data_IF_164819824427
#
_entry.id   IF_164819824427
#
_cell.length_a   1.000
_cell.length_b   1.000
_cell.length_c   1.000
_cell.angle_alpha   90.00
_cell.angle_beta   90.00
_cell.angle_gamma   90.00
#
_symmetry.space_group_name_H-M   'P 1'
#
loop_
_entity.id
_entity.type
_entity.pdbx_description
1 polymer ?
#
# COMPACT_ATOMS: atom_id res chain seq x y z
N UNK A 1 -73.15 -8.08 12.06
CA UNK A 1 -72.84 -7.77 13.35
C UNK A 1 -71.14 -8.17 13.10
N UNK A 2 -69.86 -7.00 13.44
CA UNK A 2 -68.47 -6.59 13.14
C UNK A 2 -68.19 -6.62 14.92
N UNK A 3 -67.49 -7.47 15.02
CA UNK A 3 -66.82 -7.40 16.64
C UNK A 3 -65.14 -6.49 16.33
N UNK A 4 -65.33 -5.54 16.44
CA UNK A 4 -63.56 -4.99 17.45
C UNK A 4 -63.24 -5.68 19.12
N UNK A 5 -61.83 -6.00 18.08
CA UNK A 5 -61.11 -5.29 19.93
C UNK A 5 -59.84 -4.43 18.61
N UNK A 6 -59.73 -2.48 19.13
CA UNK A 6 -59.18 -2.48 20.56
C UNK A 6 -57.82 -2.68 20.70
N UNK A 7 -57.07 -1.63 20.88
CA UNK A 7 -55.61 -1.39 20.63
C UNK A 7 -55.29 -0.12 20.29
N UNK A 8 -54.92 0.72 21.45
CA UNK A 8 -54.59 2.02 21.69
C UNK A 8 -52.83 2.46 21.24
N UNK A 9 -52.25 3.77 21.45
CA UNK A 9 -50.93 4.05 20.88
C UNK A 9 -49.93 4.16 21.50
N UNK A 10 -48.95 5.26 21.35
CA UNK A 10 -48.26 5.69 20.19
C UNK A 10 -47.30 6.02 19.79
N UNK A 11 -46.68 6.35 18.59
CA UNK A 11 -45.09 6.40 18.45
C UNK A 11 -44.92 7.89 18.50
N UNK A 12 -44.66 8.56 19.95
CA UNK A 12 -44.18 9.71 19.49
C UNK A 12 -42.42 9.50 19.41
N UNK A 13 -41.87 8.99 18.22
CA UNK A 13 -40.24 9.27 18.75
C UNK A 13 -39.98 10.38 19.20
N UNK A 14 -39.41 10.46 20.03
CA UNK A 14 -38.60 12.18 20.85
C UNK A 14 -37.14 12.03 19.96
N UNK A 15 -37.05 12.88 19.67
CA UNK A 15 -35.73 13.10 18.85
C UNK A 15 -35.05 13.02 20.65
N UNK A 16 -34.09 12.48 20.89
CA UNK A 16 -32.66 11.95 21.98
C UNK A 16 -31.95 12.67 20.98
N UNK A 17 -31.08 13.70 21.88
CA UNK A 17 -29.80 13.92 21.06
C UNK A 17 -28.95 13.14 21.99
N UNK A 18 -28.50 12.26 20.95
CA UNK A 18 -27.52 10.97 21.01
C UNK A 18 -25.97 11.59 20.86
N UNK A 19 -25.80 12.13 22.09
CA UNK A 19 -24.25 12.72 21.91
C UNK A 19 -23.36 11.19 21.44
N UNK A 20 -23.68 11.18 20.18
CA UNK A 20 -22.04 10.88 19.56
C UNK A 20 -20.89 11.47 19.56
N UNK A 21 -20.21 11.41 21.09
CA UNK A 21 -19.00 12.08 21.73
C UNK A 21 -18.21 11.48 20.75
N UNK A 22 -17.28 12.60 19.79
CA UNK A 22 -16.18 12.54 18.79
C UNK A 22 -15.78 10.61 19.33
N UNK A 23 -15.66 9.93 18.54
CA UNK A 23 -15.02 8.76 18.62
C UNK A 23 -13.64 9.03 17.82
N UNK A 24 -12.69 9.58 18.89
CA UNK A 24 -11.25 9.87 18.46
C UNK A 24 -11.06 10.20 17.08
N UNK A 25 -10.19 11.35 16.99
CA UNK A 25 -9.21 11.82 17.91
C UNK A 25 -7.87 11.04 18.05
N UNK A 26 -7.73 9.55 17.25
CA UNK A 26 -7.11 8.67 16.94
C UNK A 26 -6.24 9.31 16.17
N UNK A 27 -5.43 10.03 16.33
CA UNK A 27 -3.95 10.09 16.91
C UNK A 27 -3.62 8.83 16.31
N UNK A 28 -3.94 9.48 14.74
CA UNK A 28 -2.75 7.66 13.89
C UNK A 28 -1.23 8.37 14.31
N UNK A 29 -1.24 7.09 15.97
CA UNK A 29 0.24 6.51 15.64
C UNK A 29 0.57 5.97 14.35
N UNK A 30 1.82 5.75 14.20
CA UNK A 30 2.14 5.36 13.05
C UNK A 30 1.21 3.72 12.82
N UNK A 31 0.94 3.38 11.51
CA UNK A 31 0.08 2.59 11.20
C UNK A 31 0.58 1.39 12.01
N UNK A 32 -0.40 0.57 12.71
CA UNK A 32 0.26 -1.16 13.32
C UNK A 32 0.88 -1.29 12.51
N UNK A 33 0.92 -1.83 11.27
CA UNK A 33 1.56 -2.96 10.35
C UNK A 33 3.06 -1.70 10.21
N UNK A 34 3.27 -0.58 10.75
CA UNK A 34 4.48 0.27 10.62
C UNK A 34 5.10 -0.20 11.54
N UNK A 35 4.39 -0.07 13.21
CA UNK A 35 4.86 -0.55 14.01
C UNK A 35 5.29 -1.89 14.36
N UNK A 36 4.51 -2.90 14.02
CA UNK A 36 5.34 -4.31 13.78
C UNK A 36 6.39 -4.15 12.93
N UNK A 37 6.28 -3.95 11.75
CA UNK A 37 7.89 -3.68 10.79
C UNK A 37 9.17 -3.58 11.75
N UNK A 38 8.74 -2.36 12.87
CA UNK A 38 9.70 -1.73 13.35
C UNK A 38 10.29 -2.63 14.30
N UNK A 39 9.47 -3.41 15.25
CA UNK A 39 9.30 -4.30 16.46
C UNK A 39 10.41 -5.51 15.72
N UNK A 40 10.11 -5.84 14.30
CA UNK A 40 10.66 -7.06 13.75
C UNK A 40 12.03 -6.92 13.13
N UNK A 41 12.02 -5.14 13.01
CA UNK A 41 13.92 -4.61 12.86
C UNK A 41 14.45 -4.62 14.09
N UNK A 42 13.96 -4.21 15.32
CA UNK A 42 14.67 -4.93 15.94
C UNK A 42 15.18 -6.20 16.85
N UNK A 43 13.59 -6.89 16.82
CA UNK A 43 14.53 -8.04 16.98
C UNK A 43 15.25 -8.86 15.90
N UNK A 44 15.32 -8.30 14.84
CA UNK A 44 16.05 -8.79 13.25
C UNK A 44 18.04 -8.10 14.16
N UNK A 45 17.66 -6.90 14.44
CA UNK A 45 19.31 -7.00 15.14
C UNK A 45 19.45 -7.00 16.29
N UNK A 46 18.82 -7.71 16.98
CA UNK A 46 19.36 -8.46 18.36
C UNK A 46 19.55 -9.23 18.04
N UNK A 47 18.76 -10.50 16.95
CA UNK A 47 19.50 -11.82 16.21
C UNK A 47 20.80 -11.31 15.65
N UNK A 48 20.69 -10.15 14.71
CA UNK A 48 22.26 -10.45 13.89
C UNK A 48 23.51 -10.13 14.38
N UNK A 49 23.28 -9.46 16.04
CA UNK A 49 24.13 -9.12 17.33
C UNK A 49 24.79 -10.39 17.99
N UNK A 50 23.92 -11.42 17.85
CA UNK A 50 23.74 -12.41 18.44
C UNK A 50 25.21 -13.61 17.46
N UNK A 51 25.04 -13.66 15.69
CA UNK A 51 25.46 -13.95 14.90
C UNK A 51 27.08 -14.22 15.11
N UNK A 52 27.74 -15.32 14.89
CA UNK A 52 29.18 -15.64 14.83
C UNK A 52 29.40 -15.25 13.47
N UNK A 53 28.92 -16.31 12.52
CA UNK A 53 29.33 -15.61 10.90
C UNK A 53 28.97 -14.35 10.63
N UNK A 54 29.73 -13.64 10.25
CA UNK A 54 29.96 -12.44 9.53
C UNK A 54 28.87 -12.48 8.30
N UNK A 55 28.58 -12.94 7.49
CA UNK A 55 27.61 -13.46 6.37
C UNK A 55 26.31 -13.36 7.29
N UNK A 56 26.10 -14.06 8.01
CA UNK A 56 24.45 -14.25 8.73
C UNK A 56 24.06 -12.84 8.99
N UNK A 57 25.43 -12.44 10.35
CA UNK A 57 25.01 -11.48 10.78
C UNK A 57 24.97 -10.06 9.78
N UNK A 58 25.58 -10.02 8.46
CA UNK A 58 25.13 -9.17 7.50
C UNK A 58 23.58 -9.22 6.42
N UNK A 59 23.40 -10.43 6.25
CA UNK A 59 22.00 -10.74 5.98
C UNK A 59 21.20 -10.02 6.31
N UNK A 60 20.99 -10.52 7.79
CA UNK A 60 19.68 -10.50 9.01
C UNK A 60 19.60 -8.94 8.99
N UNK A 61 21.24 -8.33 9.40
CA UNK A 61 21.52 -6.82 9.77
C UNK A 61 20.58 -6.62 8.42
N UNK A 62 20.69 -6.21 7.11
CA UNK A 62 20.28 -5.84 5.76
C UNK A 62 18.74 -6.18 5.84
N UNK A 63 18.68 -7.22 6.48
CA UNK A 63 16.90 -7.50 6.55
C UNK A 63 16.11 -6.38 7.55
N UNK A 64 16.75 -6.21 8.66
CA UNK A 64 15.77 -5.15 9.31
C UNK A 64 16.12 -3.88 8.74
N UNK A 65 17.37 -3.44 8.09
CA UNK A 65 16.81 -2.21 7.47
C UNK A 65 16.18 -2.54 6.04
N UNK A 66 15.68 -3.38 5.63
CA UNK A 66 14.39 -3.20 4.63
C UNK A 66 13.32 -3.22 5.58
N UNK A 67 13.28 -3.99 6.79
CA UNK A 67 12.15 -3.96 7.66
C UNK A 67 11.67 -2.35 7.88
N UNK A 68 12.62 -1.75 8.62
CA UNK A 68 12.54 -0.15 8.86
C UNK A 68 12.23 0.87 7.40
N UNK A 69 12.96 0.47 6.40
CA UNK A 69 12.83 1.17 4.81
C UNK A 69 11.10 0.65 4.44
N UNK A 70 10.77 -0.25 4.51
CA UNK A 70 9.04 -0.75 4.81
C UNK A 70 8.26 -0.03 5.18
N UNK A 71 8.54 0.07 6.86
CA UNK A 71 7.74 1.14 7.96
C UNK A 71 7.72 2.31 7.72
N UNK A 72 8.55 3.48 6.85
CA UNK A 72 8.97 4.44 6.25
C UNK A 72 7.73 4.48 5.05
N UNK A 73 7.90 3.80 4.32
CA UNK A 73 6.67 3.64 3.19
C UNK A 73 5.41 2.96 3.68
N UNK A 74 5.26 2.16 4.44
CA UNK A 74 3.97 2.14 5.42
C UNK A 74 2.83 3.73 5.64
N UNK A 75 3.59 4.36 6.31
CA UNK A 75 3.40 5.13 7.24
C UNK A 75 3.41 6.86 5.86
N UNK A 76 4.33 6.79 4.86
CA UNK A 76 4.57 7.77 4.14
C UNK A 76 3.50 7.57 2.60
N UNK A 77 3.75 6.04 2.36
CA UNK A 77 3.12 5.66 0.92
C UNK A 77 1.77 5.83 0.56
N UNK A 78 1.02 5.96 -0.56
CA UNK A 78 -0.10 6.60 -0.59
C UNK A 78 -0.70 4.63 -0.87
N UNK A 79 -1.41 4.77 -0.43
CA UNK A 79 -2.41 3.07 -0.46
C UNK A 79 -3.12 2.79 -1.71
N UNK A 80 -1.93 2.51 -3.11
CA UNK A 80 -2.35 2.09 -3.85
C UNK A 80 -2.08 0.43 -4.07
N UNK A 81 -2.70 -0.53 -4.23
CA UNK A 81 -2.50 -1.77 -4.19
C UNK A 81 -2.25 -2.07 -5.08
N UNK A 82 -1.96 -1.65 -6.71
CA UNK A 82 -1.68 -1.60 -8.02
C UNK A 82 -0.10 -1.01 -7.29
N UNK A 83 -0.09 -0.11 -7.36
CA UNK A 83 1.57 0.82 -7.36
C UNK A 83 2.73 -0.72 -6.67
N UNK A 84 1.88 -0.91 -5.58
CA UNK A 84 3.06 -1.93 -4.53
C UNK A 84 3.57 -3.07 -5.39
N UNK A 85 2.84 -3.74 -6.24
CA UNK A 85 3.66 -4.58 -7.68
C UNK A 85 4.14 -4.14 -8.35
N UNK A 86 3.87 -2.67 -9.37
CA UNK A 86 5.17 -2.03 -9.60
C UNK A 86 6.43 -1.73 -8.96
N UNK A 87 5.93 -1.14 -7.68
CA UNK A 87 7.29 -0.76 -6.85
C UNK A 87 8.12 -2.12 -6.60
N UNK A 88 7.30 -3.46 -6.35
CA UNK A 88 8.07 -4.95 -5.89
C UNK A 88 9.17 -4.78 -7.17
N UNK A 89 8.90 -4.45 -8.13
CA UNK A 89 10.25 -4.34 -9.32
C UNK A 89 11.14 -4.14 -9.05
N UNK A 90 11.12 -2.48 -8.37
CA UNK A 90 12.08 -1.62 -8.09
C UNK A 90 12.36 -2.22 -6.36
N UNK A 91 13.81 -1.98 -6.53
CA UNK A 91 14.36 -2.16 -5.25
C UNK A 91 13.94 -1.40 -4.04
N UNK A 92 13.22 -1.47 -2.90
CA UNK A 92 12.56 -0.41 -1.96
C UNK A 92 13.44 0.36 -1.90
N UNK A 93 14.94 0.36 -2.08
CA UNK A 93 16.04 1.81 -1.96
C UNK A 93 15.74 2.57 -2.67
N UNK A 94 15.25 2.12 -4.13
CA UNK A 94 15.18 3.33 -5.51
C UNK A 94 14.10 3.87 -4.64
N UNK A 95 13.19 3.52 -4.37
CA UNK A 95 11.53 3.81 -4.09
C UNK A 95 11.54 4.82 -2.30
N UNK A 96 11.85 4.22 -1.84
CA UNK A 96 12.05 5.53 -0.41
C UNK A 96 12.53 6.76 -0.19
N UNK A 97 13.47 7.18 -1.24
CA UNK A 97 13.73 8.79 -1.36
C UNK A 97 12.46 9.69 -1.76
N UNK A 98 11.99 8.71 -2.83
CA UNK A 98 10.55 9.11 -3.41
C UNK A 98 9.62 9.76 -1.88
N UNK A 99 9.84 8.87 -0.74
CA UNK A 99 8.54 9.41 0.14
C UNK A 99 9.25 9.52 1.14
N UNK A 100 10.65 10.00 1.48
CA UNK A 100 11.74 10.26 2.34
C UNK A 100 13.25 10.41 1.49
N UNK A 101 12.91 11.85 1.27
CA UNK A 101 14.40 12.42 0.54
C UNK A 101 15.30 12.62 1.92
N UNK A 102 15.32 13.31 3.05
CA UNK A 102 16.11 12.75 3.85
C UNK A 102 16.62 11.70 4.40
N UNK A 103 16.25 10.33 3.76
CA UNK A 103 16.67 9.23 3.72
C UNK A 103 17.63 8.55 2.68
N UNK A 104 17.67 9.65 1.91
CA UNK A 104 18.21 9.11 0.42
C UNK A 104 20.13 8.74 0.52
N UNK A 105 20.21 9.30 1.39
CA UNK A 105 21.74 8.99 1.93
C UNK A 105 21.70 7.36 2.16
N UNK A 106 21.24 6.94 3.33
CA UNK A 106 21.20 5.90 3.91
C UNK A 106 20.36 5.29 2.50
N UNK A 107 19.81 5.63 2.03
CA UNK A 107 19.53 4.61 0.63
C UNK A 107 20.37 3.98 -0.18
N UNK A 108 21.51 5.00 -0.51
CA UNK A 108 22.64 4.95 -1.03
C UNK A 108 23.96 3.96 -0.63
N UNK A 109 23.73 4.23 0.81
CA UNK A 109 24.46 3.56 1.62
C UNK A 109 24.01 1.66 1.56
N UNK A 110 23.12 1.71 1.71
CA UNK A 110 22.01 0.15 1.65
C UNK A 110 22.02 -0.39 0.05
N UNK A 111 21.71 0.23 -0.70
CA UNK A 111 21.53 -0.25 -1.98
C UNK A 111 22.93 -0.44 -2.73
N UNK A 112 24.02 0.03 -2.35
CA UNK A 112 25.55 -0.44 -2.42
C UNK A 112 25.48 -1.56 -1.73
N UNK A 113 25.44 -1.94 -0.74
CA UNK A 113 25.37 -3.37 0.02
C UNK A 113 24.77 -4.50 -0.07
N UNK A 114 23.57 -4.49 -1.40
CA UNK A 114 22.76 -5.32 -1.76
C UNK A 114 23.28 -6.55 -2.43
N UNK A 115 24.28 -6.10 -3.13
CA UNK A 115 24.83 -6.75 -3.95
C UNK A 115 26.04 -7.90 -2.80
N UNK A 116 26.39 -7.61 -1.96
CA UNK A 116 27.24 -7.81 -1.16
C UNK A 116 26.63 -9.06 -0.05
N UNK A 117 25.12 -8.64 0.56
CA UNK A 117 23.80 -9.89 1.00
C UNK A 117 23.70 -10.55 0.38
N UNK A 118 23.47 -10.42 -1.38
CA UNK A 118 22.92 -11.46 -2.12
C UNK A 118 24.21 -12.73 -2.19
N UNK A 119 25.46 -12.34 -1.95
CA UNK A 119 26.47 -13.49 -1.56
C UNK A 119 26.85 -13.95 -0.66
N UNK A 120 26.00 -13.29 0.57
CA UNK A 120 26.65 -13.77 2.01
C UNK A 120 24.82 -14.84 2.45
N UNK A 121 24.07 -14.09 1.71
CA UNK A 121 22.87 -15.56 1.55
C UNK A 121 23.11 -16.50 0.76
N UNK A 122 23.35 -16.38 -0.51
CA UNK A 122 24.26 -17.48 -0.75
C UNK A 122 24.92 -18.78 -0.47
N UNK A 123 25.84 -17.98 0.92
CA UNK A 123 26.74 -18.92 1.36
C UNK A 123 28.47 -18.95 0.93
N UNK A 124 28.09 -17.94 0.22
CA UNK A 124 29.81 -17.99 0.10
C UNK A 124 30.30 -17.29 0.68
N UNK A 125 31.50 -17.75 1.17
CA UNK A 125 32.81 -18.19 2.05
C UNK A 125 33.47 -16.75 2.15
N UNK A 126 33.16 -16.05 3.17
CA UNK A 126 33.92 -14.83 2.89
C UNK A 126 33.79 -13.29 1.86
N UNK A 127 32.18 -13.61 1.52
CA UNK A 127 31.41 -12.66 0.99
C UNK A 127 31.41 -11.17 1.60
N UNK A 128 31.55 -11.53 3.04
CA UNK A 128 31.72 -10.56 4.01
C UNK A 128 32.71 -10.42 5.08
N UNK A 129 33.39 -9.50 5.36
CA UNK A 129 34.29 -9.13 6.65
C UNK A 129 33.58 -9.29 8.11
N UNK A 130 34.35 -9.60 8.95
CA UNK A 130 33.41 -9.03 10.66
C UNK A 130 33.69 -7.78 10.67
N UNK A 131 34.35 -6.97 10.19
CA UNK A 131 33.97 -5.54 10.22
C UNK A 131 32.94 -4.69 9.61
N UNK A 132 32.94 -4.94 8.62
CA UNK A 132 31.94 -4.87 7.31
C UNK A 132 30.56 -5.73 7.83
N UNK A 133 30.36 -6.52 8.61
CA UNK A 133 29.01 -7.11 9.42
C UNK A 133 28.95 -6.32 10.42
N UNK A 134 29.77 -5.74 11.28
CA UNK A 134 29.65 -5.32 12.57
C UNK A 134 29.61 -3.52 11.92
N UNK A 135 29.78 -2.82 11.41
CA UNK A 135 29.50 -1.30 10.46
C UNK A 135 27.92 -1.61 10.14
N UNK A 136 27.55 -2.62 9.43
CA UNK A 136 26.29 -2.86 8.46
C UNK A 136 25.52 -2.84 10.09
N UNK A 137 25.35 -3.82 11.20
CA UNK A 137 24.74 -3.70 12.12
C UNK A 137 24.57 -2.51 12.92
N UNK A 138 25.91 -1.61 13.35
CA UNK A 138 25.84 -0.33 13.70
C UNK A 138 25.17 0.77 12.81
N UNK A 139 25.07 0.51 11.34
CA UNK A 139 24.59 1.53 10.75
C UNK A 139 22.96 1.36 10.62
N UNK A 140 22.67 0.50 10.83
CA UNK A 140 21.17 -0.47 10.95
C UNK A 140 20.71 0.46 12.18
N UNK A 141 21.35 0.15 12.68
CA UNK A 141 20.76 0.30 14.35
C UNK A 141 20.26 2.47 14.43
N UNK A 142 21.73 2.82 14.12
CA UNK A 142 21.38 3.96 13.72
C UNK A 142 20.04 4.58 12.91
N UNK A 143 20.32 3.72 11.61
CA UNK A 143 19.15 4.27 10.71
C UNK A 143 17.50 4.13 11.27
N UNK A 144 17.75 2.56 12.29
CA UNK A 144 16.40 2.77 12.68
C UNK A 144 15.62 3.36 14.16
N UNK A 145 16.58 3.85 14.59
CA UNK A 145 16.58 4.98 15.91
C UNK A 145 16.27 6.55 14.78
N UNK A 146 16.57 6.76 13.66
CA UNK A 146 16.53 8.09 12.87
C UNK A 146 14.95 7.69 12.67
N UNK A 147 14.47 6.88 12.31
CA UNK A 147 13.18 6.46 11.49
C UNK A 147 12.22 6.30 12.71
N UNK A 148 12.54 5.77 13.59
CA UNK A 148 11.91 5.39 14.91
C UNK A 148 11.82 7.02 15.49
N UNK A 149 12.26 8.19 15.52
CA UNK A 149 12.20 8.99 15.98
C UNK A 149 11.88 10.31 14.94
N UNK A 150 11.85 10.09 13.58
CA UNK A 150 10.76 10.48 12.61
C UNK A 150 9.74 9.86 12.36
N UNK A 151 9.39 9.06 13.03
CA UNK A 151 8.23 8.49 12.95
C UNK A 151 7.17 8.75 14.29
N UNK A 152 7.70 9.02 15.75
CA UNK A 152 7.04 9.78 16.52
C UNK A 152 6.89 10.96 16.28
N UNK A 153 7.58 11.98 15.73
CA UNK A 153 7.80 13.07 15.52
C UNK A 153 6.33 13.55 14.85
N UNK A 154 6.18 13.03 13.59
CA UNK A 154 4.94 12.77 12.73
C UNK A 154 3.60 13.27 13.02
N UNK A 155 3.03 13.96 13.66
CA UNK A 155 1.48 14.30 13.91
C UNK A 155 0.83 14.46 12.70
N UNK A 156 0.19 13.26 12.29
CA UNK A 156 -0.82 13.37 11.48
C UNK A 156 -1.12 14.70 10.90
N UNK A 157 -0.73 15.33 9.86
CA UNK A 157 -1.40 16.66 9.54
C UNK A 157 -2.55 16.51 8.91
N UNK A 158 -3.75 16.91 8.73
CA UNK A 158 -5.02 16.93 8.15
C UNK A 158 -4.48 17.49 6.57
N UNK A 159 -4.73 16.26 6.15
CA UNK A 159 -4.49 16.08 3.82
C UNK A 159 -6.26 17.05 4.32
N UNK A 160 -5.52 18.34 2.71
CA UNK A 160 -6.54 18.84 2.27
C UNK A 160 -7.44 17.62 1.53
N UNK A 161 -8.52 17.59 1.96
CA UNK A 161 -9.70 16.89 1.30
C UNK A 161 -10.25 17.77 -0.13
N UNK A 162 -9.23 17.19 -0.77
CA UNK A 162 -10.15 17.93 -2.23
C UNK A 162 -11.47 16.94 -2.36
N UNK A 163 -12.28 17.91 -2.13
CA UNK A 163 -13.83 17.83 -2.29
C UNK A 163 -14.39 17.36 -3.90
N UNK A 164 -14.57 16.20 -4.27
CA UNK A 164 -15.31 15.81 -5.32
C UNK A 164 -16.32 16.80 -5.98
N UNK A 165 -15.44 17.91 -7.11
CA UNK A 165 -16.54 19.19 -6.77
C UNK A 165 -17.85 18.61 -7.68
N UNK A 166 -18.94 18.49 -6.89
CA UNK A 166 -20.82 18.52 -7.32
C UNK A 166 -20.50 19.62 -8.02
N UNK A 167 -20.72 19.33 -9.54
CA UNK A 167 -21.05 20.29 -10.23
C UNK A 167 -22.33 19.59 -10.34
N UNK A 168 -23.42 20.08 -9.91
CA UNK A 168 -24.78 20.64 -9.83
C UNK A 168 -25.49 21.57 -9.31
N UNK A 169 -26.27 22.20 -10.54
CA UNK A 169 -26.98 23.06 -10.58
C UNK A 169 -27.36 24.56 -10.78
N UNK A 170 -28.11 24.72 -11.90
CA UNK A 170 -28.91 26.34 -11.78
C UNK A 170 -28.76 27.28 -13.10
N UNK A 171 -28.96 27.58 -14.09
CA UNK A 171 -30.91 27.65 -14.60
C UNK A 171 -31.17 28.92 -14.94
N UNK A 172 -31.37 28.73 -16.37
CA UNK A 172 -32.76 29.93 -17.24
C UNK A 172 -32.17 29.65 -18.84
N UNK A 173 -32.88 29.58 -19.61
CA UNK A 173 -34.73 29.91 -19.73
C UNK A 173 -34.94 29.53 -21.26
N UNK A 174 -36.09 29.29 -21.39
CA UNK A 174 -37.04 28.81 -22.67
C UNK A 174 -37.09 29.56 -23.65
N UNK A 175 -37.45 29.35 -25.17
CA UNK A 175 -38.07 28.12 -25.94
C UNK A 175 -38.15 28.60 -27.64
N UNK A 176 -38.04 27.28 -28.18
CA UNK A 176 -39.06 27.35 -29.49
C UNK A 176 -39.68 26.11 -30.19
N UNK A 177 -40.69 25.83 -30.38
CA UNK A 177 -41.11 25.14 -31.15
C UNK A 177 -41.60 25.66 -32.65
N UNK A 178 -42.51 24.92 -33.13
CA UNK A 178 -42.48 23.29 -32.97
C UNK A 178 -42.64 22.60 -34.82
N UNK A 179 -43.01 21.29 -34.90
CA UNK A 179 -43.43 20.42 -36.24
C UNK A 179 -42.89 19.46 -36.75
N UNK A 180 -43.31 18.34 -36.82
CA UNK A 180 -42.70 17.74 -37.86
C UNK A 180 -43.55 16.19 -37.11
N UNK A 181 -44.38 15.50 -37.79
CA UNK A 181 -45.27 14.50 -37.30
C UNK A 181 -44.43 13.26 -38.59
N UNK A 182 -44.51 12.10 -37.97
CA UNK A 182 -45.12 10.79 -38.54
C UNK A 182 -44.20 9.70 -37.77
N UNK A 183 -44.85 8.40 -38.17
CA UNK A 183 -44.86 7.07 -37.59
C UNK A 183 -44.07 6.04 -38.04
N UNK A 184 -44.15 5.03 -37.43
CA UNK A 184 -42.84 3.56 -37.38
C UNK A 184 -43.61 2.72 -38.21
N UNK A 185 -42.97 1.48 -39.07
CA UNK A 185 -42.79 0.48 -37.74
C UNK A 185 -41.54 -0.53 -37.85
N UNK A 186 -41.33 -1.52 -37.28
CA UNK A 186 -41.40 -2.98 -37.12
C UNK A 186 -40.14 -3.77 -38.18
N UNK A 187 -39.17 -4.23 -37.32
CA UNK A 187 -38.13 -5.28 -38.08
C UNK A 187 -37.22 -6.40 -37.32
N UNK A 188 -37.94 -7.20 -36.49
CA UNK A 188 -37.42 -8.66 -36.28
C UNK A 188 -36.28 -9.15 -36.20
N UNK A 189 -35.54 -9.82 -35.23
CA UNK A 189 -34.49 -10.21 -35.25
C UNK A 189 -34.64 -11.97 -35.91
N UNK A 190 -33.63 -13.16 -35.80
CA UNK A 190 -32.28 -12.96 -35.19
C UNK A 190 -31.31 -13.87 -36.00
N UNK A 191 -30.18 -14.10 -35.07
CA UNK A 191 -29.24 -14.88 -36.30
C UNK A 191 -27.68 -14.90 -35.67
N UNK A 192 -27.20 -16.01 -34.31
CA UNK A 192 -26.50 -17.34 -34.77
C UNK A 192 -25.34 -17.06 -35.08
N UNK A 193 -24.57 -17.66 -34.04
CA UNK A 193 -23.57 -18.82 -33.60
C UNK A 193 -23.05 -19.34 -34.99
N UNK A 194 -21.40 -19.27 -34.70
CA UNK A 194 -20.53 -20.22 -34.59
C UNK A 194 -18.98 -19.97 -35.32
N UNK A 195 -18.01 -20.02 -34.72
CA UNK A 195 -17.27 -21.30 -34.59
C UNK A 195 -16.03 -21.79 -35.46
N UNK A 196 -14.94 -21.70 -35.30
CA UNK A 196 -13.90 -22.76 -35.93
C UNK A 196 -12.91 -22.16 -35.32
N UNK A 197 -12.05 -22.36 -34.83
CA UNK A 197 -10.99 -23.74 -35.12
C UNK A 197 -9.83 -23.81 -35.59
N UNK A 198 -8.67 -23.86 -35.37
CA UNK A 198 -7.28 -24.50 -35.81
C UNK A 198 -6.13 -23.96 -34.98
N UNK A 199 -5.38 -24.56 -34.46
CA UNK A 199 -5.01 -26.44 -34.07
C UNK A 199 -3.75 -25.64 -35.38
N UNK A 200 -2.38 -26.57 -33.93
CA UNK A 200 -1.02 -26.94 -34.24
C UNK A 200 -0.43 -26.82 -35.76
N UNK A 201 1.09 -26.46 -35.35
CA UNK A 201 2.08 -27.01 -36.52
C UNK A 201 3.44 -26.34 -36.17
N UNK A 202 3.82 -26.93 -35.49
CA UNK A 202 5.71 -26.39 -35.66
C UNK A 202 6.29 -27.49 -34.64
N UNK A 203 7.06 -28.37 -35.76
CA UNK A 203 8.21 -29.17 -35.01
C UNK A 203 9.34 -29.26 -36.04
N UNK A 204 10.65 -29.03 -35.55
CA UNK A 204 11.73 -29.84 -35.69
C UNK A 204 13.05 -29.24 -35.17
N UNK A 205 13.76 -29.46 -34.27
CA UNK A 205 14.89 -30.12 -33.78
C UNK A 205 16.13 -30.18 -35.03
N UNK A 206 17.28 -29.27 -35.41
CA UNK A 206 18.41 -29.55 -35.45
C UNK A 206 19.19 -29.45 -34.92
N UNK A 207 19.84 -30.64 -34.25
CA UNK A 207 21.06 -30.79 -33.58
C UNK A 207 22.65 -30.37 -34.62
N UNK A 208 22.70 -29.63 -34.14
CA UNK A 208 24.83 -29.92 -34.79
C UNK A 208 25.11 -30.07 -33.68
#
# INVERSE_FOLDING_TARGET
MRRHPRGAPPNSSQATPASDVHPVLRRAAAPPAALDLLAQAQHGLDEAAAMETPNERYAIAHLAALRTAAAVLAVRGRPESSERRRRAIRSAWEVLPEAAPELSEWCLLFASGAPKRARAEAGIRGAVGQREADDLVRDTEVFLRLVERMLVSQPALPQPRVAPADDEQGGAGAPNGPAGRAQPPSGRAPGRIRARSGRAGHPRKRAG
#
